data_IF_889853705545
#
_entry.id   IF_889853705545
#
_cell.length_a   1.000
_cell.length_b   1.000
_cell.length_c   1.000
_cell.angle_alpha   90.00
_cell.angle_beta   90.00
_cell.angle_gamma   90.00
#
_symmetry.space_group_name_H-M   'P 1'
#
loop_
_entity.id
_entity.type
_entity.pdbx_description
1 polymer ?
#
# COMPACT_ATOMS: atom_id res chain seq x y z
N UNK A 1 -27.74 8.47 25.01
CA UNK A 1 -28.08 8.33 23.89
C UNK A 1 -26.75 8.63 23.17
N UNK A 2 -25.60 8.82 23.30
CA UNK A 2 -24.93 9.31 22.34
C UNK A 2 -23.96 8.42 22.17
N UNK A 3 -23.33 7.67 23.36
CA UNK A 3 -21.86 5.89 22.76
C UNK A 3 -22.58 5.15 21.56
N UNK A 4 -23.85 4.77 21.95
CA UNK A 4 -24.12 3.77 20.77
C UNK A 4 -24.61 4.32 19.68
N UNK A 5 -25.13 5.57 19.46
CA UNK A 5 -25.26 5.64 18.06
C UNK A 5 -23.94 6.07 17.35
N UNK A 6 -22.66 6.47 18.28
CA UNK A 6 -21.07 6.82 17.80
C UNK A 6 -20.57 5.19 17.29
N UNK A 7 -20.89 4.06 17.75
CA UNK A 7 -20.61 2.81 17.28
C UNK A 7 -21.45 2.35 16.35
N UNK A 8 -22.34 2.75 16.48
CA UNK A 8 -23.65 2.34 15.14
C UNK A 8 -23.23 2.62 13.91
N UNK A 9 -22.78 3.99 14.06
CA UNK A 9 -22.46 4.93 13.02
C UNK A 9 -20.86 4.26 12.39
N UNK A 10 -20.05 3.96 13.42
CA UNK A 10 -18.61 3.95 13.15
C UNK A 10 -18.53 2.45 12.54
N UNK A 11 -19.43 1.52 12.78
CA UNK A 11 -19.63 -0.01 12.25
C UNK A 11 -19.84 0.53 10.22
N UNK A 12 -20.84 1.10 10.24
CA UNK A 12 -21.10 0.95 8.83
C UNK A 12 -20.61 2.35 8.28
N UNK A 13 -19.80 3.10 8.70
CA UNK A 13 -18.58 4.11 8.13
C UNK A 13 -17.60 3.06 7.75
N UNK A 14 -16.90 1.87 8.73
CA UNK A 14 -15.84 0.83 8.51
C UNK A 14 -16.47 -0.27 7.34
N UNK A 15 -17.30 -0.49 7.41
CA UNK A 15 -17.93 -1.97 6.83
C UNK A 15 -18.50 -1.46 5.37
N UNK A 16 -19.14 -0.76 5.21
CA UNK A 16 -19.14 -0.02 4.05
C UNK A 16 -18.72 0.45 3.07
N UNK A 17 -17.35 1.66 3.11
CA UNK A 17 -16.19 2.19 2.66
C UNK A 17 -15.10 0.43 2.34
N UNK A 18 -15.11 0.12 3.32
CA UNK A 18 -14.27 -1.41 3.25
C UNK A 18 -14.67 -2.37 2.34
N UNK A 19 -16.00 -2.57 2.02
CA UNK A 19 -16.55 -3.46 0.92
C UNK A 19 -16.07 -2.53 -0.74
N UNK A 20 -16.47 -1.56 -0.69
CA UNK A 20 -16.24 -0.97 -1.66
C UNK A 20 -14.30 -0.69 -2.04
N UNK A 21 -13.52 -0.63 -1.19
CA UNK A 21 -12.29 -0.71 -0.92
C UNK A 21 -11.57 -2.10 -2.20
N UNK A 22 -11.96 -2.93 -1.50
CA UNK A 22 -12.18 -4.38 -1.87
C UNK A 22 -12.41 -4.84 -2.88
N UNK A 23 -13.66 -4.33 -3.57
CA UNK A 23 -13.74 -4.40 -5.20
C UNK A 23 -12.92 -3.70 -5.56
N UNK A 24 -13.18 -2.14 -5.62
CA UNK A 24 -12.42 -1.46 -6.49
C UNK A 24 -10.88 -1.48 -6.65
N UNK A 25 -10.41 -1.88 -5.68
CA UNK A 25 -8.50 -1.89 -6.10
C UNK A 25 -8.33 -2.85 -7.03
N UNK A 26 -9.13 -4.32 -6.74
CA UNK A 26 -8.36 -5.21 -7.85
C UNK A 26 -9.15 -4.70 -9.38
N UNK A 27 -10.36 -3.83 -9.57
CA UNK A 27 -10.66 -3.15 -10.81
C UNK A 27 -9.89 -1.93 -11.27
N UNK A 28 -8.83 -1.57 -10.18
CA UNK A 28 -7.88 -0.16 -10.41
C UNK A 28 -6.56 -1.07 -10.93
N UNK A 29 -6.26 -2.15 -10.82
CA UNK A 29 -5.28 -2.78 -11.10
C UNK A 29 -5.48 -3.57 -12.46
N UNK A 30 -6.40 -3.96 -12.89
CA UNK A 30 -6.89 -4.43 -13.68
C UNK A 30 -6.75 -3.49 -15.44
N UNK A 31 -7.17 -2.11 -14.91
CA UNK A 31 -7.26 -1.44 -16.48
C UNK A 31 -6.09 -0.91 -16.55
N UNK A 32 -5.74 -0.08 -17.13
CA UNK A 32 -4.36 0.82 -17.87
C UNK A 32 -3.88 1.67 -17.04
N UNK A 33 -2.70 1.67 -16.40
CA UNK A 33 -1.92 1.90 -15.37
C UNK A 33 -2.23 3.52 -15.82
N UNK A 34 -2.42 5.01 -14.91
CA UNK A 34 -2.96 6.01 -15.33
C UNK A 34 -3.62 6.30 -16.11
N UNK A 35 -4.71 5.93 -16.83
CA UNK A 35 -5.45 6.29 -17.22
C UNK A 35 -6.74 6.42 -16.57
N UNK A 36 -8.14 7.05 -17.39
CA UNK A 36 -9.44 7.65 -16.47
C UNK A 36 -9.81 6.69 -15.16
N UNK A 37 -10.53 5.14 -15.88
CA UNK A 37 -10.81 4.29 -15.01
C UNK A 37 -9.74 3.87 -13.86
N UNK A 38 -8.28 3.98 -14.06
CA UNK A 38 -7.23 3.72 -13.07
C UNK A 38 -6.99 4.68 -12.02
N UNK A 39 -7.19 6.29 -12.50
CA UNK A 39 -7.70 7.35 -11.45
C UNK A 39 -8.46 6.96 -10.30
N UNK A 40 -10.12 7.17 -11.14
CA UNK A 40 -11.30 6.70 -10.74
C UNK A 40 -11.44 6.02 -9.75
N UNK A 41 -10.92 4.76 -9.91
CA UNK A 41 -10.74 3.12 -8.83
C UNK A 41 -9.97 3.93 -8.10
N UNK A 42 -8.77 4.47 -8.26
CA UNK A 42 -7.78 4.73 -7.33
C UNK A 42 -8.60 5.60 -6.48
N UNK A 43 -8.88 6.38 -6.92
CA UNK A 43 -9.18 7.81 -5.81
C UNK A 43 -10.61 7.22 -4.78
N UNK A 44 -11.49 6.53 -5.32
CA UNK A 44 -12.47 5.75 -5.10
C UNK A 44 -12.13 4.87 -3.76
N UNK A 45 -10.67 4.15 -4.11
CA UNK A 45 -10.25 3.38 -3.51
C UNK A 45 -9.71 3.90 -1.71
N UNK A 46 -9.06 5.45 -2.00
CA UNK A 46 -8.06 5.77 -1.06
C UNK A 46 -9.09 6.18 -0.15
N UNK A 47 -10.51 7.19 -0.97
CA UNK A 47 -11.28 7.92 0.34
C UNK A 47 -12.02 6.51 0.92
N UNK A 48 -12.57 5.48 0.29
CA UNK A 48 -13.16 4.82 1.20
C UNK A 48 -12.38 3.58 2.17
N UNK A 49 -10.76 3.89 1.91
CA UNK A 49 -10.20 3.22 2.89
C UNK A 49 -9.59 4.68 3.99
N UNK A 50 -9.66 5.68 3.75
CA UNK A 50 -9.84 6.97 4.88
C UNK A 50 -10.95 6.62 5.98
N UNK A 51 -11.89 7.06 5.19
CA UNK A 51 -13.14 6.80 5.94
C UNK A 51 -13.64 5.26 6.88
N UNK A 52 -12.89 4.47 6.18
CA UNK A 52 -13.00 2.84 6.80
C UNK A 52 -11.65 3.08 8.10
N UNK A 53 -10.84 3.07 7.68
CA UNK A 53 -9.82 4.22 9.33
C UNK A 53 -10.41 4.57 10.30
N UNK A 54 -11.26 6.25 9.95
CA UNK A 54 -10.91 6.86 10.74
C UNK A 54 -12.30 6.24 11.49
N UNK A 55 -13.36 5.55 11.24
CA UNK A 55 -14.67 4.79 11.96
C UNK A 55 -13.65 4.03 12.39
N UNK A 56 -12.59 2.96 12.31
CA UNK A 56 -11.69 1.99 12.52
C UNK A 56 -11.61 2.36 14.34
N UNK A 57 -10.73 3.73 14.30
CA UNK A 57 -10.46 4.26 15.75
C UNK A 57 -11.12 3.99 16.65
N UNK A 58 -12.34 4.54 16.87
CA UNK A 58 -13.71 4.58 17.79
C UNK A 58 -14.28 3.14 17.92
N UNK A 59 -13.92 2.61 16.77
CA UNK A 59 -14.41 0.69 17.03
C UNK A 59 -13.81 -0.08 17.97
N UNK A 60 -12.20 0.21 17.65
CA UNK A 60 -10.91 0.23 17.83
C UNK A 60 -11.01 -0.12 19.64
N UNK A 61 -11.38 1.17 20.00
CA UNK A 61 -11.85 1.50 21.49
C UNK A 61 -12.91 1.14 22.08
N UNK A 62 -13.75 0.75 21.74
CA UNK A 62 -15.21 -0.14 21.96
C UNK A 62 -14.72 -1.60 21.87
N UNK A 63 -14.27 -2.24 21.12
CA UNK A 63 -14.55 -3.16 20.82
C UNK A 63 -13.06 -3.88 22.05
N UNK A 64 -12.16 -2.68 22.70
CA UNK A 64 -10.58 -3.04 23.49
C UNK A 64 -9.87 -3.83 22.02
N UNK A 65 -10.08 -3.56 20.45
CA UNK A 65 -8.93 -4.52 19.99
C UNK A 65 -7.99 -3.85 19.29
N UNK A 66 -6.57 -4.50 19.59
CA UNK A 66 -5.66 -3.72 19.51
C UNK A 66 -5.39 -3.56 18.02
N UNK A 67 -5.76 -5.00 17.53
CA UNK A 67 -5.45 -5.19 15.92
C UNK A 67 -5.76 -4.26 15.00
N UNK A 68 -7.63 -3.81 15.62
CA UNK A 68 -7.90 -3.13 14.95
C UNK A 68 -7.30 -1.56 14.73
N UNK A 69 -6.69 -1.05 15.80
CA UNK A 69 -6.17 0.02 16.35
C UNK A 69 -4.73 0.34 15.26
N UNK A 70 -3.65 -1.03 15.71
CA UNK A 70 -2.83 -0.89 15.34
C UNK A 70 -2.59 -1.06 13.13
N UNK A 71 -3.32 -1.89 13.02
CA UNK A 71 -3.67 -2.04 11.29
C UNK A 71 -4.36 -0.80 10.72
N UNK A 72 -4.98 0.12 11.57
CA UNK A 72 -5.56 1.67 11.14
C UNK A 72 -4.53 2.54 10.79
N UNK A 73 -3.22 2.05 11.83
CA UNK A 73 -1.94 3.42 10.83
C UNK A 73 -1.37 3.07 10.20
N UNK A 74 -1.13 1.16 9.91
CA UNK A 74 -0.06 0.46 8.77
C UNK A 74 -0.85 0.85 7.95
N UNK A 75 -2.12 0.81 7.53
CA UNK A 75 -3.22 0.69 6.07
C UNK A 75 -2.77 2.58 5.59
N UNK A 76 -3.09 3.15 7.15
CA UNK A 76 -3.36 5.17 6.69
C UNK A 76 -1.96 4.96 6.11
N UNK A 77 -0.66 4.63 6.81
CA UNK A 77 0.10 5.53 6.20
C UNK A 77 0.85 4.67 4.77
N UNK A 78 0.42 3.45 4.61
CA UNK A 78 0.40 3.13 3.03
C UNK A 78 -0.26 3.85 2.00
N UNK A 79 -1.16 3.94 2.57
CA UNK A 79 -2.32 4.47 1.89
C UNK A 79 -1.97 6.07 1.04
N UNK A 80 -1.56 6.92 2.50
CA UNK A 80 -1.29 7.89 2.48
C UNK A 80 0.25 8.45 1.67
N UNK A 81 1.12 7.48 1.98
CA UNK A 81 2.36 7.38 1.34
C UNK A 81 2.22 7.34 -0.37
N UNK A 82 1.39 6.50 -0.64
CA UNK A 82 1.15 5.87 -2.22
C UNK A 82 0.74 6.67 -2.97
N UNK A 83 -0.30 7.65 -2.40
CA UNK A 83 -1.29 8.52 -2.54
C UNK A 83 -0.38 9.88 -3.50
N UNK A 84 0.23 10.03 -2.16
CA UNK A 84 0.78 11.42 -2.06
C UNK A 84 1.96 11.47 -2.89
N UNK A 85 2.52 9.83 -3.42
CA UNK A 85 4.10 10.05 -4.01
C UNK A 85 3.30 10.09 -5.28
N UNK A 86 2.15 10.02 -5.92
CA UNK A 86 1.79 9.51 -6.83
C UNK A 86 1.46 11.54 -7.48
N UNK A 87 1.00 12.09 -6.58
CA UNK A 87 0.41 13.81 -7.08
C UNK A 87 2.09 14.18 -7.12
N UNK A 88 2.73 13.96 -6.29
CA UNK A 88 3.84 14.99 -6.30
C UNK A 88 4.64 14.46 -7.42
N UNK A 89 4.56 13.15 -7.93
CA UNK A 89 5.73 12.94 -9.04
C UNK A 89 7.15 13.26 -9.50
N UNK A 90 7.64 13.95 -8.18
CA UNK A 90 9.02 14.40 -8.28
C UNK A 90 10.28 13.92 -8.12
N UNK A 91 10.97 14.22 -8.53
CA UNK A 91 12.83 13.45 -8.60
C UNK A 91 13.26 14.19 -7.54
N UNK A 92 14.09 13.66 -6.47
CA UNK A 92 14.41 14.34 -5.64
C UNK A 92 13.59 14.99 -4.38
N UNK A 93 12.66 14.44 -4.50
CA UNK A 93 11.42 14.69 -3.37
C UNK A 93 12.49 14.25 -2.02
N UNK A 94 11.74 15.71 -1.47
CA UNK A 94 12.27 15.55 0.28
C UNK A 94 11.71 15.59 1.56
N UNK A 95 10.87 14.89 2.11
CA UNK A 95 9.75 14.21 3.15
C UNK A 95 9.83 15.05 3.73
N UNK A 96 8.47 15.97 3.98
CA UNK A 96 7.51 16.25 4.54
C UNK A 96 7.87 16.00 6.05
N UNK A 97 7.18 16.99 7.16
CA UNK A 97 6.87 15.90 8.31
C UNK A 97 6.17 14.63 8.64
N UNK A 98 4.87 14.87 7.87
CA UNK A 98 3.78 13.49 7.66
C UNK A 98 4.96 12.13 7.10
N UNK A 99 6.00 12.29 6.29
CA UNK A 99 6.37 11.14 5.89
C UNK A 99 7.65 11.09 6.99
N UNK A 100 7.97 11.45 7.94
CA UNK A 100 8.62 11.02 8.61
C UNK A 100 8.02 10.56 9.82
N UNK A 101 6.95 11.57 10.41
CA UNK A 101 5.51 10.89 10.78
C UNK A 101 5.45 9.49 10.87
N UNK A 102 4.84 9.08 9.25
CA UNK A 102 4.84 7.95 8.58
C UNK A 102 6.01 6.57 8.84
N UNK A 103 7.16 7.23 8.88
CA UNK A 103 8.50 6.19 9.17
C UNK A 103 8.23 5.67 10.79
N UNK A 104 8.15 6.72 11.54
CA UNK A 104 8.16 6.66 13.09
C UNK A 104 7.20 5.74 13.21
N UNK A 105 6.41 5.96 13.04
CA UNK A 105 4.73 4.76 12.94
C UNK A 105 4.88 3.73 12.76
N UNK A 106 5.12 3.29 11.47
CA UNK A 106 5.92 2.38 10.81
C UNK A 106 6.59 1.56 11.65
N UNK A 107 7.83 1.80 12.12
CA UNK A 107 8.56 1.25 12.66
C UNK A 107 8.23 0.62 13.86
N UNK A 108 8.18 1.51 14.72
CA UNK A 108 7.45 1.30 16.32
C UNK A 108 6.32 0.07 16.23
N UNK A 109 5.48 0.26 15.31
CA UNK A 109 4.41 -0.96 14.94
C UNK A 109 5.02 -2.24 14.74
N UNK A 110 6.52 -1.76 13.67
CA UNK A 110 7.15 -3.44 12.88
C UNK A 110 8.23 -3.54 14.30
N UNK A 111 8.42 -3.20 15.25
CA UNK A 111 9.29 -3.04 16.43
C UNK A 111 8.12 -4.24 17.49
N UNK A 112 7.17 -3.29 17.73
CA UNK A 112 5.92 -3.79 18.78
C UNK A 112 5.27 -5.09 18.22
N UNK A 113 5.07 -5.59 17.12
CA UNK A 113 4.97 -6.92 16.50
C UNK A 113 5.73 -7.98 16.68
N UNK A 114 6.71 -7.43 16.19
CA UNK A 114 8.42 -8.16 16.18
C UNK A 114 8.72 -8.60 17.42
N UNK A 115 8.87 -7.74 19.09
CA UNK A 115 8.64 -8.07 19.84
C UNK A 115 7.54 -9.16 20.65
N UNK A 116 6.39 -9.05 20.33
CA UNK A 116 5.38 -9.89 20.58
C UNK A 116 5.63 -11.18 20.23
N UNK A 117 6.07 -11.09 19.35
CA UNK A 117 6.28 -12.49 18.48
C UNK A 117 7.24 -13.41 19.06
N UNK A 118 8.20 -12.90 19.46
CA UNK A 118 9.35 -13.23 20.14
C UNK A 118 8.78 -13.78 21.75
N UNK A 119 8.64 -12.81 21.89
CA UNK A 119 8.15 -13.09 23.38
C UNK A 119 6.72 -14.49 23.62
N UNK A 120 6.19 -14.76 23.20
CA UNK A 120 5.31 -15.50 23.08
C UNK A 120 5.71 -17.18 22.92
N UNK A 121 6.45 -17.76 22.11
CA UNK A 121 6.78 -18.85 21.21
C UNK A 121 5.38 -19.72 21.02
N UNK A 122 4.46 -18.55 20.64
CA UNK A 122 2.55 -19.40 20.11
C UNK A 122 2.64 -18.82 18.39
N UNK A 123 1.65 -19.51 18.39
CA UNK A 123 1.20 -19.39 16.87
C UNK A 123 1.17 -17.56 16.60
N UNK A 124 0.26 -17.17 17.17
CA UNK A 124 0.07 -16.03 17.03
C UNK A 124 1.29 -15.42 17.39
N UNK A 125 2.55 -15.31 18.11
CA UNK A 125 3.92 -15.17 18.02
C UNK A 125 4.61 -15.47 16.79
N UNK A 126 4.60 -16.49 16.01
CA UNK A 126 4.81 -16.52 15.05
C UNK A 126 4.58 -16.14 14.01
N UNK A 127 3.10 -15.60 13.58
CA UNK A 127 2.27 -14.77 12.61
C UNK A 127 2.48 -13.58 13.00
N UNK A 128 2.90 -12.90 14.27
CA UNK A 128 3.60 -11.38 14.60
C UNK A 128 4.71 -11.07 14.29
N UNK A 129 5.25 -12.38 14.33
CA UNK A 129 7.07 -11.98 13.74
C UNK A 129 6.88 -11.39 12.73
N UNK A 130 6.67 -12.31 11.77
CA UNK A 130 5.97 -12.03 10.45
C UNK A 130 6.08 -10.87 9.97
N UNK A 131 4.88 -10.22 10.34
CA UNK A 131 4.03 -9.05 9.78
C UNK A 131 4.90 -7.92 10.36
N UNK A 132 5.43 -7.84 11.67
CA UNK A 132 6.46 -7.25 12.51
C UNK A 132 7.62 -6.90 11.42
N UNK A 133 8.30 -8.00 10.72
CA UNK A 133 9.77 -7.60 10.12
C UNK A 133 9.31 -7.27 8.84
N UNK A 134 7.86 -7.90 8.18
CA UNK A 134 7.38 -7.16 6.97
C UNK A 134 7.43 -5.54 6.44
N UNK A 135 6.41 -5.10 8.25
CA UNK A 135 6.63 -3.75 8.59
C UNK A 135 8.05 -3.02 8.52
N UNK A 136 8.43 -3.52 9.35
CA UNK A 136 10.37 -3.02 9.21
C UNK A 136 10.68 -3.01 8.23
N UNK A 137 10.52 -3.85 7.21
CA UNK A 137 11.36 -3.88 6.33
C UNK A 137 10.69 -2.41 5.17
N UNK A 138 9.39 -2.21 5.53
CA UNK A 138 8.54 -1.01 4.59
C UNK A 138 9.43 0.16 5.66
N UNK A 139 8.74 0.25 6.77
CA UNK A 139 9.53 1.60 7.58
C UNK A 139 10.99 2.23 7.22
N UNK A 140 11.72 0.85 6.81
CA UNK A 140 13.34 0.86 6.83
C UNK A 140 13.84 1.22 4.89
N UNK A 141 13.06 0.99 4.21
CA UNK A 141 12.99 1.38 2.84
C UNK A 141 12.41 2.92 2.57
N UNK A 142 11.55 3.31 3.45
CA UNK A 142 10.75 5.04 3.45
C UNK A 142 11.80 5.67 3.94
N UNK A 143 12.61 5.40 5.09
CA UNK A 143 13.69 5.76 6.13
C UNK A 143 14.63 6.03 4.49
N UNK A 144 15.25 4.89 4.47
CA UNK A 144 16.41 5.18 3.36
C UNK A 144 15.86 5.95 1.97
N UNK A 145 14.90 6.04 1.59
CA UNK A 145 14.22 6.97 0.64
C UNK A 145 14.74 8.48 1.03
N UNK A 146 13.78 8.39 2.16
CA UNK A 146 13.78 9.90 2.90
C UNK A 146 15.22 10.56 2.88
N UNK A 147 16.06 9.63 3.43
CA UNK A 147 17.62 10.30 3.20
C UNK A 147 18.15 10.48 2.20
N UNK A 148 17.72 9.24 1.44
CA UNK A 148 18.72 9.25 0.01
C UNK A 148 17.21 9.46 -1.33
N UNK A 149 16.95 10.85 -1.47
CA UNK A 149 16.04 10.99 -2.51
C UNK A 149 16.29 9.85 -3.88
N UNK A 150 15.17 9.13 -4.46
CA UNK A 150 15.37 8.48 -5.65
C UNK A 150 15.69 8.95 -6.58
N UNK A 151 16.69 8.55 -7.56
CA UNK A 151 17.34 9.38 -8.95
C UNK A 151 16.32 8.84 -10.01
N UNK A 152 16.20 8.14 -10.17
CA UNK A 152 15.61 7.55 -11.56
C UNK A 152 14.35 8.05 -11.86
N UNK A 153 13.81 8.57 -12.86
CA UNK A 153 12.70 9.19 -13.37
C UNK A 153 11.33 8.61 -13.21
N UNK A 154 11.22 6.97 -12.64
CA UNK A 154 9.95 6.27 -12.85
C UNK A 154 9.93 5.88 -11.13
N UNK A 155 10.88 6.08 -10.19
CA UNK A 155 11.17 5.64 -8.52
C UNK A 155 9.64 5.81 -7.93
N UNK A 156 9.02 7.02 -8.33
CA UNK A 156 7.41 7.88 -8.12
C UNK A 156 6.93 6.41 -8.66
N UNK A 157 6.86 5.91 -9.73
CA UNK A 157 5.65 4.66 -10.05
C UNK A 157 5.85 3.72 -9.14
N UNK A 158 7.13 2.83 -9.16
CA UNK A 158 7.11 1.91 -8.16
C UNK A 158 6.82 1.91 -6.90
N UNK A 159 7.15 3.38 -6.07
CA UNK A 159 7.13 3.87 -4.69
C UNK A 159 4.92 3.73 -4.53
N UNK A 160 4.62 4.12 -5.34
CA UNK A 160 3.11 4.31 -5.56
C UNK A 160 2.35 2.95 -5.88
N UNK A 161 2.98 2.20 -7.04
CA UNK A 161 2.69 0.41 -6.99
C UNK A 161 2.62 -0.09 -5.70
N UNK A 162 4.12 -0.15 -5.17
CA UNK A 162 4.65 -0.87 -3.74
C UNK A 162 3.85 -0.12 -2.88
N UNK A 163 3.17 0.59 -2.18
CA UNK A 163 2.62 1.37 -1.09
C UNK A 163 0.83 0.59 -1.29
N UNK A 164 0.68 1.24 -2.64
CA UNK A 164 -0.95 0.96 -2.67
C UNK A 164 -1.30 -0.35 -2.52
N UNK A 165 -0.32 -1.42 -3.33
CA UNK A 165 -0.16 -2.81 -3.04
C UNK A 165 -0.01 -3.52 -1.61
N UNK A 166 0.81 -2.57 -1.31
CA UNK A 166 0.93 -3.10 0.12
C UNK A 166 -0.33 -2.61 1.50
N UNK A 167 -1.00 -1.85 0.71
CA UNK A 167 -1.86 -1.20 1.88
C UNK A 167 -3.05 -2.03 1.68
N UNK A 168 -3.50 -2.56 0.55
CA UNK A 168 -4.68 -3.41 -0.26
C UNK A 168 -4.30 -4.55 0.66
N UNK A 169 -3.40 -5.31 0.18
CA UNK A 169 -2.60 -6.57 1.12
C UNK A 169 -2.91 -6.70 2.35
N UNK A 170 -2.91 -5.38 3.51
CA UNK A 170 -2.95 -5.57 4.92
C UNK A 170 -4.59 -5.24 4.59
N UNK A 171 -5.29 -4.31 4.17
CA UNK A 171 -6.53 -4.81 4.18
C UNK A 171 -6.83 -5.58 3.87
N UNK A 172 -6.70 -6.63 2.83
CA UNK A 172 -7.10 -8.17 2.72
C UNK A 172 -6.48 -9.13 3.83
N UNK A 173 -5.77 -8.72 4.52
CA UNK A 173 -5.30 -9.58 5.91
C UNK A 173 -6.32 -9.24 7.07
N UNK A 174 -6.46 -7.60 6.88
CA UNK A 174 -7.43 -7.32 8.16
C UNK A 174 -8.71 -8.18 8.23
N UNK A 175 -9.44 -7.82 6.44
CA UNK A 175 -10.98 -8.76 6.01
C UNK A 175 -10.81 -10.02 6.43
N UNK A 176 -9.73 -10.89 5.96
CA UNK A 176 -9.08 -12.52 6.45
C UNK A 176 -9.14 -12.82 7.71
N UNK A 177 -8.82 -11.90 8.60
CA UNK A 177 -8.60 -12.10 10.03
C UNK A 177 -9.97 -12.21 10.50
N UNK A 178 -11.01 -10.97 10.33
CA UNK A 178 -11.70 -10.86 11.06
C UNK A 178 -13.44 -12.34 10.05
N UNK A 179 -12.77 -12.52 9.09
CA UNK A 179 -13.97 -13.05 8.36
C UNK A 179 -13.88 -14.54 8.33
N UNK A 180 -12.89 -14.90 8.06
CA UNK A 180 -12.48 -16.35 7.53
C UNK A 180 -12.20 -17.36 8.68
N UNK A 181 -12.95 -17.36 9.47
CA UNK A 181 -12.74 -18.09 10.87
C UNK A 181 -12.39 -19.84 10.63
N UNK A 182 -12.87 -20.59 9.69
CA UNK A 182 -12.76 -21.58 8.87
C UNK A 182 -10.92 -21.92 8.60
N UNK A 183 -10.13 -21.08 8.34
CA UNK A 183 -8.89 -21.11 8.15
C UNK A 183 -8.21 -21.32 9.35
N UNK A 184 -7.33 -22.04 9.50
CA UNK A 184 -6.25 -21.58 10.33
C UNK A 184 -5.79 -20.27 10.72
N UNK A 185 -5.26 -20.04 11.87
CA UNK A 185 -4.84 -18.94 12.01
C UNK A 185 -3.83 -18.32 11.15
N UNK A 186 -2.63 -19.26 11.30
CA UNK A 186 -1.42 -19.01 10.32
C UNK A 186 -1.76 -18.63 9.36
N UNK A 187 -2.71 -19.10 8.44
CA UNK A 187 -3.16 -19.15 7.11
C UNK A 187 -4.13 -17.64 7.04
N UNK A 188 -5.17 -17.76 7.72
CA UNK A 188 -5.64 -16.45 7.78
C UNK A 188 -4.77 -15.04 7.88
N UNK A 189 -3.93 -15.36 8.46
CA UNK A 189 -2.97 -13.89 8.43
C UNK A 189 -2.13 -13.71 7.55
N UNK A 190 -1.20 -15.09 7.06
CA UNK A 190 -0.38 -14.92 6.22
C UNK A 190 -0.57 -14.86 4.60
N UNK A 191 -1.66 -15.95 4.12
CA UNK A 191 -1.98 -15.68 2.54
C UNK A 191 -1.83 -14.43 1.72
N UNK A 192 -2.71 -13.63 2.09
CA UNK A 192 -2.90 -12.23 1.27
C UNK A 192 -1.17 -11.87 1.09
N UNK A 193 -0.14 -11.80 2.36
CA UNK A 193 0.95 -11.47 1.84
C UNK A 193 2.01 -12.23 0.94
N UNK A 194 1.89 -13.89 1.66
CA UNK A 194 2.40 -14.99 0.44
C UNK A 194 2.01 -14.61 -0.92
N UNK A 195 1.13 -14.14 -1.26
CA UNK A 195 0.51 -14.05 -2.56
C UNK A 195 1.04 -12.46 -2.99
N UNK A 196 0.68 -11.70 -1.96
CA UNK A 196 0.53 -10.47 -2.46
C UNK A 196 2.59 -9.88 -2.66
N UNK A 197 3.29 -10.14 -1.60
CA UNK A 197 4.53 -10.10 -2.06
C UNK A 197 5.43 -10.66 -2.71
N UNK A 198 5.51 -11.67 -3.71
CA UNK A 198 5.80 -12.27 -4.91
C UNK A 198 5.30 -12.02 -6.24
N UNK A 199 3.56 -11.56 -6.06
CA UNK A 199 3.02 -10.48 -6.99
C UNK A 199 3.45 -9.48 -7.34
N UNK A 200 3.75 -8.61 -6.41
CA UNK A 200 4.79 -7.57 -6.42
C UNK A 200 6.01 -7.33 -7.18
N UNK A 201 6.88 -8.66 -6.44
CA UNK A 201 7.80 -8.60 -7.15
C UNK A 201 8.12 -9.01 -8.72
N UNK A 202 7.42 -9.88 -8.72
CA UNK A 202 6.98 -10.09 -10.77
C UNK A 202 6.14 -8.72 -11.50
N UNK A 203 5.28 -8.30 -11.01
CA UNK A 203 5.12 -7.11 -11.56
C UNK A 203 5.82 -5.80 -11.88
N UNK A 204 6.26 -5.51 -10.46
CA UNK A 204 7.73 -4.68 -10.31
C UNK A 204 8.71 -5.17 -11.82
N UNK A 205 9.29 -6.32 -11.65
CA UNK A 205 10.17 -6.69 -12.80
C UNK A 205 9.59 -6.48 -14.13
N UNK A 206 7.92 -6.75 -14.59
CA UNK A 206 7.54 -6.91 -15.82
C UNK A 206 7.81 -5.47 -15.82
N UNK A 207 7.57 -4.58 -14.96
CA UNK A 207 7.37 -2.83 -15.64
C UNK A 207 8.69 -2.40 -15.77
N UNK A 208 9.40 -2.55 -15.26
CA UNK A 208 11.10 -2.18 -14.93
C UNK A 208 11.28 -2.62 -17.03
N UNK A 209 11.14 -3.90 -17.29
CA UNK A 209 11.35 -4.60 -18.34
C UNK A 209 10.60 -3.61 -19.76
N UNK A 210 9.00 -3.44 -19.43
CA UNK A 210 8.30 -2.71 -20.17
C UNK A 210 9.32 -1.10 -20.55
N UNK A 211 9.37 -0.65 -19.36
CA UNK A 211 10.01 0.60 -19.61
C UNK A 211 11.33 0.97 -20.22
N UNK A 212 12.28 0.03 -19.75
CA UNK A 212 13.86 -0.15 -20.50
C UNK A 212 13.19 -0.41 -21.73
N UNK A 213 12.37 -1.27 -22.66
CA UNK A 213 11.98 -1.27 -23.68
C UNK A 213 11.35 0.32 -24.62
N UNK A 214 10.71 0.23 -23.67
CA UNK A 214 10.25 2.07 -24.30
C UNK A 214 11.44 3.19 -24.34
N UNK A 215 12.30 3.05 -23.41
CA UNK A 215 13.25 4.24 -23.46
C UNK A 215 14.28 3.53 -24.75
N UNK A 216 14.89 2.73 -24.10
CA UNK A 216 15.62 1.61 -25.83
C UNK A 216 14.70 1.98 -27.16
N UNK A 217 13.49 2.26 -27.31
CA UNK A 217 12.61 2.53 -28.79
C UNK A 217 13.05 3.95 -29.26
N UNK A 218 12.55 5.03 -28.03
CA UNK A 218 12.69 6.37 -28.10
C UNK A 218 14.10 6.65 -28.51
N UNK A 219 15.44 6.21 -28.10
CA UNK A 219 16.67 6.36 -28.73
C UNK A 219 16.87 6.00 -30.15
N UNK A 220 16.25 5.13 -30.16
CA UNK A 220 16.47 4.40 -31.47
C UNK A 220 16.08 5.34 -32.61
N UNK A 221 14.71 5.80 -32.41
CA UNK A 221 13.92 7.09 -33.54
C UNK A 221 14.79 8.40 -33.31
N UNK A 222 15.32 8.59 -31.80
CA UNK A 222 15.95 9.84 -31.96
C UNK A 222 17.11 9.41 -32.59
N UNK A 223 18.48 8.76 -32.83
CA UNK A 223 19.08 8.51 -33.26
C UNK A 223 19.05 8.27 -35.13
N UNK A 224 17.76 7.56 -35.44
CA UNK A 224 17.55 6.94 -36.80
C UNK A 224 16.84 8.55 -37.84
N UNK A 225 16.39 9.48 -37.13
CA UNK A 225 16.24 10.95 -37.38
C UNK A 225 15.58 10.88 -38.65
N UNK A 226 14.90 12.15 -39.16
CA UNK A 226 14.22 12.20 -40.62
C UNK A 226 14.93 12.21 -41.47
N UNK A 227 14.87 10.89 -42.15
CA UNK A 227 15.66 11.04 -43.17
C UNK A 227 15.09 11.47 -44.51
N UNK A 228 15.55 12.96 -44.67
CA UNK A 228 15.71 13.77 -45.95
C UNK A 228 14.94 12.92 -47.32
N UNK A 229 14.15 13.06 -46.93
CA UNK A 229 13.38 12.54 -48.34
C UNK A 229 13.97 13.39 -49.65
N UNK A 230 14.30 12.88 -50.70
CA UNK A 230 14.67 14.02 -51.99
C UNK A 230 14.20 14.83 -52.06
N UNK A 231 14.27 15.78 -52.19
CA UNK A 231 13.77 17.43 -52.39
C UNK A 231 13.65 17.70 -53.69
N UNK A 232 11.84 17.48 -53.98
CA UNK A 232 11.01 17.54 -55.27
C UNK A 232 11.49 18.93 -55.60
N UNK A 233 12.09 18.59 -56.97
CA UNK A 233 12.48 19.78 -57.54
C UNK A 233 11.43 19.65 -58.32
#
# INVERSE_FOLDING_TARGET
MTLHALEYWAIRLHVVPGAVAMIVAPAAMLVTKGGWWHRLWGRIFVWSIFVALLAAVPLAYFANDLFLFYMTFVIFFLTLSGYRIHIIKRQNYRGGLIDWIGVAVMALAGVGATRLGLSTGSEMGFVMLIVGLGVMVGAAGDFYRLVRSPRHKQAWWFIHMGKMLSAYVSAVTAVSVVQFHWLPTTIRWLWPMAIGVPGMFVWSRYYRNQFRRSEGRVQVRVVAGPVAGPARR
#
